data_IF_903847627063
#
_entry.id   IF_903847627063
#
_cell.length_a   1.000
_cell.length_b   1.000
_cell.length_c   1.000
_cell.angle_alpha   90.00
_cell.angle_beta   90.00
_cell.angle_gamma   90.00
#
_symmetry.space_group_name_H-M   'P 1'
#
loop_
_entity.id
_entity.type
_entity.pdbx_description
1 polymer ?
#
# COMPACT_ATOMS: atom_id res chain seq x y z
N UNK A 1 -28.94 -12.57 3.32
CA UNK A 1 -27.01 -13.20 3.05
C UNK A 1 -26.77 -13.63 3.78
N UNK A 2 -26.42 -14.89 4.10
CA UNK A 2 -25.68 -15.41 4.47
C UNK A 2 -24.00 -15.90 4.03
N UNK A 3 -23.53 -15.10 4.61
CA UNK A 3 -21.79 -15.16 3.73
C UNK A 3 -21.44 -16.83 4.85
N UNK A 4 -20.34 -17.13 3.82
CA UNK A 4 -20.19 -18.47 4.19
C UNK A 4 -19.76 -18.29 5.21
N UNK A 5 -19.63 -19.81 6.65
CA UNK A 5 -18.44 -19.37 7.82
C UNK A 5 -17.07 -19.53 7.14
N UNK A 6 -16.51 -19.61 6.24
CA UNK A 6 -15.34 -19.42 5.45
C UNK A 6 -14.62 -18.52 5.73
N UNK A 7 -15.64 -17.25 4.98
CA UNK A 7 -15.40 -15.77 4.99
C UNK A 7 -15.15 -15.51 6.50
N UNK A 8 -15.33 -15.62 7.48
CA UNK A 8 -15.03 -15.29 9.39
C UNK A 8 -13.86 -15.75 9.32
N UNK A 9 -13.56 -17.31 9.19
CA UNK A 9 -12.43 -17.69 9.35
C UNK A 9 -11.23 -17.07 8.70
N UNK A 10 -11.41 -16.98 7.31
CA UNK A 10 -10.34 -16.39 6.55
C UNK A 10 -11.17 -15.25 5.45
N UNK A 11 -10.91 -14.11 6.13
CA UNK A 11 -12.28 -13.21 5.88
C UNK A 11 -11.33 -12.22 3.79
N UNK A 12 -11.92 -12.67 3.17
CA UNK A 12 -11.52 -11.63 1.82
C UNK A 12 -10.71 -10.57 2.03
N UNK A 13 -9.46 -10.04 1.79
CA UNK A 13 -8.77 -8.52 1.28
C UNK A 13 -9.65 -7.60 1.68
N UNK A 14 -11.23 -7.32 1.25
CA UNK A 14 -11.94 -6.38 1.26
C UNK A 14 -12.59 -5.97 3.00
N UNK A 15 -12.23 -7.09 3.78
CA UNK A 15 -12.85 -6.91 5.02
C UNK A 15 -11.43 -7.13 5.81
N UNK A 16 -10.57 -6.73 5.51
CA UNK A 16 -9.35 -6.68 6.13
C UNK A 16 -8.75 -5.24 6.09
N UNK A 17 -7.39 -5.60 7.13
CA UNK A 17 -6.92 -4.36 7.55
C UNK A 17 -6.12 -2.91 6.52
N UNK A 18 -5.92 -2.11 6.62
CA UNK A 18 -4.71 -1.52 5.57
C UNK A 18 -4.39 -0.72 6.46
N UNK A 19 -2.98 -0.88 6.28
CA UNK A 19 -1.79 0.20 7.41
C UNK A 19 -1.36 1.15 6.79
N UNK A 20 -1.43 2.55 7.17
CA UNK A 20 -0.44 3.39 7.26
C UNK A 20 0.73 3.46 6.82
N UNK A 21 1.41 3.04 5.76
CA UNK A 21 2.92 2.41 5.34
C UNK A 21 3.61 4.05 5.17
N UNK A 22 4.41 4.79 6.01
CA UNK A 22 4.89 5.66 5.93
C UNK A 22 6.36 5.54 4.90
N UNK A 23 6.14 6.88 3.66
CA UNK A 23 7.64 6.88 2.76
C UNK A 23 8.28 7.81 3.76
N UNK A 24 9.33 7.76 4.42
CA UNK A 24 10.02 8.90 5.15
C UNK A 24 11.41 8.66 4.75
N UNK A 25 11.77 8.23 3.78
CA UNK A 25 13.38 8.17 3.51
C UNK A 25 13.07 8.09 2.24
N UNK A 26 15.10 7.70 1.54
CA UNK A 26 14.66 7.43 0.45
C UNK A 26 13.93 5.73 -0.46
N UNK A 27 13.31 5.64 -1.42
CA UNK A 27 12.67 5.42 -1.53
C UNK A 27 13.74 4.52 -2.90
N UNK A 28 13.36 2.66 -2.88
CA UNK A 28 13.65 1.81 -3.52
C UNK A 28 12.42 0.99 -3.97
N UNK A 29 12.46 0.74 -4.89
CA UNK A 29 11.21 -0.47 -5.58
C UNK A 29 11.25 -1.76 -5.20
N UNK A 30 12.36 -2.04 -4.97
CA UNK A 30 12.86 -3.84 -4.57
C UNK A 30 12.43 -3.65 -3.23
N UNK A 31 12.64 -2.79 -2.45
CA UNK A 31 12.38 -3.15 -1.26
C UNK A 31 11.16 -2.39 -0.80
N UNK A 32 10.46 -1.72 -1.62
CA UNK A 32 8.63 -1.06 -1.12
C UNK A 32 8.45 -2.69 -1.58
N UNK A 33 8.45 -3.49 -2.71
CA UNK A 33 8.12 -4.74 -3.19
C UNK A 33 8.12 -5.90 -1.90
N UNK A 34 9.27 -6.06 -1.73
CA UNK A 34 9.64 -6.83 -0.28
C UNK A 34 8.68 -6.56 1.10
N UNK A 35 8.62 -4.77 1.37
CA UNK A 35 8.02 -4.45 2.43
C UNK A 35 6.51 -4.84 1.95
N UNK A 36 5.96 -4.81 1.07
CA UNK A 36 4.52 -5.64 0.40
C UNK A 36 4.16 -7.03 0.89
N UNK A 37 5.50 -7.41 0.40
CA UNK A 37 5.09 -9.18 0.77
C UNK A 37 5.43 -9.13 2.11
N UNK A 38 5.82 -8.88 3.32
CA UNK A 38 5.72 -8.39 4.57
C UNK A 38 4.21 -8.26 5.27
N UNK A 39 3.52 -6.87 4.67
CA UNK A 39 2.46 -6.78 5.00
C UNK A 39 1.55 -7.63 4.38
N UNK A 40 1.17 -8.51 3.30
CA UNK A 40 0.77 -9.38 2.99
C UNK A 40 0.69 -10.70 3.80
N UNK A 41 1.75 -11.27 4.34
CA UNK A 41 2.38 -12.21 5.04
C UNK A 41 1.63 -11.86 6.55
N UNK A 42 1.76 -10.75 7.32
CA UNK A 42 0.95 -10.26 8.51
C UNK A 42 -0.39 -10.49 8.12
N UNK A 43 -1.11 -10.23 7.14
CA UNK A 43 -2.40 -10.46 6.96
C UNK A 43 -3.28 -9.22 7.02
N UNK A 44 -2.52 -8.44 6.25
CA UNK A 44 -3.12 -7.16 5.59
C UNK A 44 -3.76 -7.21 4.24
N UNK A 45 -5.31 -6.15 4.08
CA UNK A 45 -5.79 -6.36 2.69
C UNK A 45 -5.29 -5.71 1.66
N UNK A 46 -4.55 -5.02 2.24
CA UNK A 46 -3.96 -3.31 1.47
C UNK A 46 -3.26 -2.35 1.71
N UNK A 47 -2.70 -1.88 1.18
CA UNK A 47 -1.50 -0.21 2.26
C UNK A 47 -1.61 1.15 1.63
N UNK A 48 -1.71 2.19 2.39
CA UNK A 48 -1.63 3.13 2.29
C UNK A 48 -0.49 3.96 1.96
N UNK A 49 0.03 4.18 0.81
CA UNK A 49 1.78 5.03 0.33
C UNK A 49 1.40 6.49 0.86
N UNK A 50 2.14 6.71 1.98
CA UNK A 50 2.17 8.09 2.64
C UNK A 50 3.29 9.24 2.57
N UNK A 51 3.36 9.64 1.63
CA UNK A 51 4.80 10.30 2.05
C UNK A 51 4.77 10.74 3.32
N UNK A 52 5.72 11.08 4.40
CA UNK A 52 5.83 11.93 5.64
C UNK A 52 7.40 12.75 5.10
N UNK A 53 7.60 13.12 6.62
CA UNK A 53 8.79 14.00 6.89
C UNK A 53 9.80 13.24 7.26
N UNK A 54 10.82 13.58 6.14
CA UNK A 54 12.11 12.83 6.44
C UNK A 54 12.26 11.99 4.76
N UNK A 55 11.17 11.91 4.04
CA UNK A 55 11.19 12.07 2.68
C UNK A 55 12.60 12.05 2.11
N UNK A 56 13.44 11.16 1.31
CA UNK A 56 14.51 11.93 0.69
C UNK A 56 14.24 11.79 -1.34
N UNK A 57 13.58 10.96 -1.45
CA UNK A 57 13.00 10.46 -2.99
C UNK A 57 12.11 12.15 -3.08
N UNK A 58 12.45 12.70 -4.73
CA UNK A 58 11.52 14.01 -4.92
C UNK A 58 9.99 13.65 -5.10
N UNK A 59 9.43 13.98 -4.44
CA UNK A 59 7.89 14.14 -4.26
C UNK A 59 7.27 14.32 -5.65
N UNK A 60 6.64 13.32 -6.21
CA UNK A 60 5.78 13.43 -7.48
C UNK A 60 6.89 13.63 -8.55
N UNK A 61 8.25 13.09 -8.52
CA UNK A 61 8.98 13.00 -9.06
C UNK A 61 9.08 11.88 -9.74
N UNK A 62 10.04 11.56 -10.92
CA UNK A 62 9.88 10.36 -11.84
C UNK A 62 10.49 9.03 -10.55
N UNK A 63 11.20 9.31 -9.73
CA UNK A 63 11.79 7.95 -9.24
C UNK A 63 10.57 7.48 -8.41
N UNK A 64 9.83 8.79 -7.42
CA UNK A 64 8.56 8.24 -7.04
C UNK A 64 7.56 7.84 -7.22
N UNK A 65 7.45 7.90 -8.74
CA UNK A 65 6.01 7.31 -9.54
C UNK A 65 6.70 6.14 -10.02
N UNK A 66 8.22 5.96 -10.04
CA UNK A 66 8.42 4.23 -10.39
C UNK A 66 7.87 3.97 -9.30
N UNK A 67 8.52 4.36 -7.65
CA UNK A 67 8.36 3.28 -6.60
C UNK A 67 6.53 3.51 -6.97
N UNK A 68 5.39 4.19 -6.62
CA UNK A 68 4.36 4.14 -6.76
C UNK A 68 4.06 3.22 -7.80
N UNK A 69 4.53 3.00 -8.65
CA UNK A 69 3.40 1.84 -9.93
C UNK A 69 4.43 1.09 -9.59
N UNK A 70 5.37 0.75 -9.00
CA UNK A 70 6.32 -0.47 -8.84
C UNK A 70 5.25 -1.28 -7.60
N UNK A 71 4.57 -0.54 -6.94
CA UNK A 71 3.65 -0.46 -5.57
C UNK A 71 2.26 -1.40 -6.03
N UNK A 72 1.90 -0.70 -7.14
CA UNK A 72 0.38 -0.85 -7.67
C UNK A 72 0.46 -2.13 -8.63
N UNK A 73 1.30 -2.65 -9.18
CA UNK A 73 1.82 -3.71 -9.96
C UNK A 73 2.14 -4.78 -9.00
N UNK A 74 2.69 -4.87 -7.74
CA UNK A 74 2.75 -5.53 -6.81
C UNK A 74 1.10 -5.88 -6.06
N UNK A 75 0.53 -4.60 -5.79
CA UNK A 75 -0.57 -4.90 -5.11
C UNK A 75 -1.52 -5.56 -5.85
N UNK A 76 -1.22 -5.29 -7.51
CA UNK A 76 -2.00 -6.11 -8.21
C UNK A 76 -2.25 -7.71 -7.76
N UNK A 77 -0.72 -8.23 -8.14
CA UNK A 77 -0.08 -9.18 -8.93
C UNK A 77 -0.61 -9.92 -7.40
N UNK A 78 -0.83 -9.62 -6.29
CA UNK A 78 -1.42 -9.98 -4.93
C UNK A 78 -2.91 -9.82 -4.20
N UNK A 79 -3.55 -9.28 -5.32
CA UNK A 79 -5.07 -9.35 -4.98
C UNK A 79 -5.16 -8.35 -3.82
N UNK A 80 -4.42 -7.26 -3.45
CA UNK A 80 -4.37 -6.19 -2.61
C UNK A 80 -4.84 -5.01 -3.42
N UNK A 81 -5.27 -3.95 -2.23
CA UNK A 81 -5.58 -2.77 -2.74
C UNK A 81 -4.53 -1.55 -2.22
N UNK A 82 -4.60 -0.58 -3.24
CA UNK A 82 -3.71 0.29 -2.54
C UNK A 82 -3.93 1.63 -2.89
N UNK A 83 -3.67 2.48 -2.04
CA UNK A 83 -4.00 3.96 -1.75
C UNK A 83 -2.87 4.49 -1.78
N UNK A 84 -2.81 5.67 -2.56
CA UNK A 84 -1.76 6.73 -2.51
C UNK A 84 -2.68 8.33 -1.87
N UNK A 85 -1.40 9.04 -0.82
CA UNK A 85 -2.22 10.12 -0.22
C UNK A 85 -1.22 11.21 -1.46
N UNK A 86 -2.00 12.56 -1.83
CA UNK A 86 -1.93 13.13 -2.82
C UNK A 86 -1.03 14.41 -1.25
N UNK A 87 -1.06 14.36 -0.44
CA UNK A 87 -0.04 15.67 0.31
C UNK A 87 0.36 14.55 1.26
N UNK A 88 1.64 15.90 1.77
CA UNK A 88 2.71 15.22 2.39
C UNK A 88 2.67 14.98 3.81
N UNK A 89 1.35 16.07 4.28
CA UNK A 89 0.84 15.55 5.53
C UNK A 89 -0.31 15.60 6.47
N UNK A 90 -1.15 15.09 5.08
CA UNK A 90 -3.10 15.45 4.82
C UNK A 90 -3.30 14.05 4.22
N UNK A 91 -4.82 13.67 4.59
CA UNK A 91 -5.86 12.67 4.25
C UNK A 91 -6.02 12.95 3.24
N UNK A 92 -6.01 13.76 2.06
CA UNK A 92 -6.59 13.38 0.81
C UNK A 92 -5.51 11.65 0.24
N UNK A 93 -6.52 11.34 -0.04
CA UNK A 93 -6.37 9.47 -0.64
C UNK A 93 -6.75 9.53 -1.65
N UNK A 94 -6.11 8.70 -2.87
CA UNK A 94 -6.67 7.92 -3.76
C UNK A 94 -6.42 6.29 -3.91
N UNK A 95 -7.29 5.95 -4.31
CA UNK A 95 -7.32 3.95 -4.46
C UNK A 95 -6.75 4.09 -5.95
N UNK A 96 -5.23 3.22 -6.36
CA UNK A 96 -4.87 2.98 -7.14
C UNK A 96 -4.62 1.63 -7.67
N UNK A 97 -4.93 0.59 -6.85
CA UNK A 97 -5.54 -1.03 -7.02
C UNK A 97 -6.54 -1.08 -5.89
#
# INVERSE_FOLDING_TARGET
MTEPLSHFQNPPNEYREIPFWSWNDELDPSELVRQIDLIQKAGWGGFFMHARVGLRTPYMGDDWMKCVRACVQAAHERGMGAWLTTKINGPAVLRVA
#
